data_IF_097351384328
#
_entry.id   IF_097351384328
#
_cell.length_a   1.000
_cell.length_b   1.000
_cell.length_c   1.000
_cell.angle_alpha   90.00
_cell.angle_beta   90.00
_cell.angle_gamma   90.00
#
_symmetry.space_group_name_H-M   'P 1'
#
loop_
_entity.id
_entity.type
_entity.pdbx_description
1 polymer ?
#
# COMPACT_ATOMS: atom_id res chain seq x y z
N UNK A 1 13.30 23.36 6.67
CA UNK A 1 13.47 21.89 6.83
C UNK A 1 12.05 21.61 7.03
N UNK A 2 11.82 20.37 6.45
CA UNK A 2 10.82 19.65 6.84
C UNK A 2 10.76 18.89 7.93
N UNK A 3 9.67 18.88 9.27
CA UNK A 3 9.69 17.97 10.24
C UNK A 3 9.81 16.56 10.04
N UNK A 4 10.97 15.66 10.67
CA UNK A 4 10.80 14.79 10.37
C UNK A 4 9.59 13.80 10.86
N UNK A 5 9.07 12.78 9.88
CA UNK A 5 8.99 11.53 10.67
C UNK A 5 9.22 10.42 11.88
N UNK A 6 9.17 10.57 13.16
CA UNK A 6 9.40 9.67 14.19
C UNK A 6 8.65 9.19 14.97
N UNK A 7 7.04 9.28 14.62
CA UNK A 7 6.09 8.22 15.12
C UNK A 7 5.22 7.91 14.27
N UNK A 8 5.06 6.82 13.66
CA UNK A 8 3.65 6.64 12.73
C UNK A 8 2.57 5.04 13.18
N UNK A 9 1.92 5.79 13.04
CA UNK A 9 0.62 4.07 12.76
C UNK A 9 0.43 3.82 11.23
N UNK A 10 0.98 2.42 11.85
CA UNK A 10 0.28 1.84 10.52
C UNK A 10 -0.91 0.25 10.99
N UNK A 11 -2.42 0.95 10.15
CA UNK A 11 -3.43 0.32 10.29
C UNK A 11 -3.69 -1.15 9.39
N UNK A 12 -3.73 -2.31 10.08
CA UNK A 12 -3.74 -3.08 8.62
C UNK A 12 -2.64 -4.10 9.12
N UNK A 13 -2.53 -5.58 9.43
CA UNK A 13 -1.06 -6.19 9.39
C UNK A 13 -1.17 -7.60 8.75
N UNK A 14 -1.48 -7.21 7.40
CA UNK A 14 -1.21 -8.00 5.86
C UNK A 14 -0.37 -7.76 5.51
N UNK A 15 0.31 -8.23 3.91
CA UNK A 15 1.50 -8.39 3.77
C UNK A 15 1.71 -6.56 3.56
N UNK A 16 1.01 -6.03 2.74
CA UNK A 16 1.40 -4.62 2.74
C UNK A 16 2.05 -4.07 4.06
N UNK A 17 0.92 -3.45 5.35
CA UNK A 17 0.87 -3.56 6.43
C UNK A 17 2.33 -3.76 7.30
N UNK A 18 2.56 -5.11 7.04
CA UNK A 18 3.53 -5.66 8.12
C UNK A 18 4.89 -5.48 7.26
N UNK A 19 4.80 -4.94 5.92
CA UNK A 19 5.80 -4.80 5.49
C UNK A 19 6.48 -2.97 5.72
N UNK A 20 5.20 -2.53 5.54
CA UNK A 20 5.59 -0.93 6.20
C UNK A 20 5.98 -0.80 7.72
N UNK A 21 5.44 -1.50 8.17
CA UNK A 21 5.39 -1.39 9.53
C UNK A 21 6.93 -1.81 9.58
N UNK A 22 7.71 -2.84 9.34
CA UNK A 22 8.91 -3.21 9.31
C UNK A 22 9.88 -1.96 8.62
N UNK A 23 9.46 -1.57 7.25
CA UNK A 23 10.57 -0.40 6.18
C UNK A 23 10.29 0.84 7.82
N UNK A 24 9.29 1.45 8.26
CA UNK A 24 9.09 2.53 8.82
C UNK A 24 10.12 2.44 10.44
N UNK A 25 10.53 1.03 10.81
CA UNK A 25 11.30 0.84 12.04
C UNK A 25 12.68 0.13 11.41
N UNK A 26 13.08 -0.04 10.19
CA UNK A 26 13.95 -0.08 9.72
C UNK A 26 14.64 1.50 9.14
N UNK A 27 13.78 2.47 9.10
CA UNK A 27 13.94 3.74 9.42
C UNK A 27 14.38 4.74 10.13
N UNK A 28 14.18 4.12 11.79
CA UNK A 28 14.35 4.30 12.53
C UNK A 28 12.97 4.94 13.03
N UNK A 29 11.88 5.04 12.73
CA UNK A 29 10.38 5.63 12.77
C UNK A 29 9.97 4.66 14.35
N UNK A 30 9.30 4.94 15.40
CA UNK A 30 8.63 4.00 16.67
C UNK A 30 6.97 3.96 15.82
N UNK A 31 6.79 2.86 15.20
CA UNK A 31 5.49 2.49 14.74
C UNK A 31 4.81 1.40 15.77
N UNK A 32 3.05 2.34 15.94
CA UNK A 32 2.55 1.56 15.97
C UNK A 32 1.47 1.09 15.35
N UNK A 33 1.64 -0.47 15.21
CA UNK A 33 0.60 -1.49 14.49
C UNK A 33 -0.82 -1.84 14.73
N UNK A 34 -1.51 -1.28 14.55
CA UNK A 34 -3.19 -1.51 14.64
C UNK A 34 -3.65 -2.68 13.76
N UNK A 35 -4.33 -3.54 13.92
CA UNK A 35 -5.09 -4.30 13.57
C UNK A 35 -6.96 -4.40 14.15
N UNK A 36 -7.67 -5.06 13.54
CA UNK A 36 -9.10 -5.52 14.15
C UNK A 36 -9.23 -6.76 15.21
N UNK A 37 -9.82 -6.07 16.37
CA UNK A 37 -9.70 -7.65 16.93
C UNK A 37 -10.35 -8.65 15.92
N UNK A 38 -9.99 -10.47 16.04
CA UNK A 38 -9.77 -10.80 15.54
C UNK A 38 -11.48 -11.53 15.92
N UNK A 39 -12.35 -11.80 14.44
CA UNK A 39 -13.98 -12.29 14.36
C UNK A 39 -14.09 -13.40 15.28
N UNK A 40 -14.71 -14.04 16.33
CA UNK A 40 -15.27 -15.50 16.58
C UNK A 40 -14.49 -15.87 17.56
N UNK A 41 -13.47 -14.79 18.15
CA UNK A 41 -13.60 -15.01 20.00
C UNK A 41 -14.13 -15.51 20.70
N UNK A 42 -14.00 -16.45 21.49
CA UNK A 42 -15.11 -16.93 22.51
C UNK A 42 -14.68 -15.42 23.44
N UNK A 43 -15.81 -16.05 24.74
CA UNK A 43 -15.96 -14.71 25.58
C UNK A 43 -14.55 -14.68 26.81
N UNK A 44 -14.38 -16.10 26.95
CA UNK A 44 -12.95 -16.30 27.65
C UNK A 44 -11.92 -15.02 26.74
N UNK A 45 -11.70 -15.73 25.38
CA UNK A 45 -10.49 -15.64 24.57
C UNK A 45 -10.62 -14.01 24.77
N UNK A 46 -11.76 -13.47 24.63
CA UNK A 46 -11.93 -11.75 24.24
C UNK A 46 -11.38 -10.85 25.74
N UNK A 47 -11.03 -11.70 27.11
CA UNK A 47 -10.65 -10.84 28.13
C UNK A 47 -9.09 -10.83 28.14
N UNK A 48 -8.36 -11.77 26.82
CA UNK A 48 -6.87 -11.99 27.12
C UNK A 48 -6.79 -11.10 25.91
N UNK A 49 -6.04 -10.06 25.92
CA UNK A 49 -5.16 -9.14 25.12
C UNK A 49 -4.21 -10.18 24.24
N UNK A 50 -3.85 -10.32 24.20
CA UNK A 50 -3.06 -11.46 23.36
C UNK A 50 -4.19 -11.92 22.34
N UNK A 51 -4.79 -12.73 22.28
CA UNK A 51 -5.94 -12.99 21.48
C UNK A 51 -6.57 -11.88 20.58
N UNK A 52 -7.13 -10.70 21.30
CA UNK A 52 -7.44 -9.52 20.93
C UNK A 52 -6.21 -8.72 19.45
N UNK A 53 -5.00 -8.75 20.30
CA UNK A 53 -4.41 -8.22 19.36
C UNK A 53 -3.39 -9.56 18.59
N UNK A 54 -3.82 -10.68 18.22
CA UNK A 54 -3.70 -11.73 17.40
C UNK A 54 -2.73 -11.39 16.02
N UNK A 55 -4.03 -10.77 15.07
CA UNK A 55 -3.73 -9.91 14.29
C UNK A 55 -2.40 -9.44 14.14
N UNK A 56 -2.04 -8.07 15.01
CA UNK A 56 -1.06 -6.86 14.76
C UNK A 56 -0.17 -7.60 14.70
N UNK A 57 0.00 -8.90 16.39
CA UNK A 57 1.65 -9.75 16.78
C UNK A 57 1.89 -10.73 15.76
N UNK A 58 0.32 -11.62 15.31
CA UNK A 58 0.74 -12.23 13.60
C UNK A 58 1.44 -11.50 12.39
N UNK A 59 1.26 -10.44 12.52
CA UNK A 59 1.69 -9.49 11.31
C UNK A 59 3.37 -9.29 11.54
N UNK A 60 3.98 -8.77 12.43
CA UNK A 60 4.91 -8.78 13.00
C UNK A 60 6.16 -9.63 13.31
N UNK A 61 5.15 -10.44 13.53
CA UNK A 61 6.40 -11.97 13.76
C UNK A 61 6.37 -12.52 12.26
N UNK A 62 5.57 -12.39 11.66
CA UNK A 62 5.63 -13.23 9.83
C UNK A 62 6.86 -11.45 9.50
N UNK A 63 6.93 -10.62 9.37
CA UNK A 63 7.31 -9.41 9.21
C UNK A 63 9.27 -10.12 9.63
N UNK A 64 9.52 -10.46 11.03
CA UNK A 64 10.70 -11.03 11.34
C UNK A 64 11.09 -12.38 10.27
N UNK A 65 10.23 -13.25 10.25
CA UNK A 65 10.46 -14.15 9.02
C UNK A 65 10.52 -14.20 7.86
N UNK A 66 9.95 -13.77 7.20
CA UNK A 66 9.43 -12.84 5.81
C UNK A 66 11.10 -13.20 4.88
N UNK A 67 10.79 -13.49 3.69
CA UNK A 67 11.62 -14.11 2.67
C UNK A 67 10.99 -13.44 1.49
N UNK A 68 11.90 -12.76 0.90
CA UNK A 68 12.75 -11.86 1.50
C UNK A 68 12.78 -10.89 2.45
N UNK A 69 13.58 -10.51 3.50
CA UNK A 69 13.97 -10.17 4.82
C UNK A 69 13.38 -8.82 4.97
N UNK A 70 12.19 -8.46 5.50
CA UNK A 70 11.20 -7.43 6.16
C UNK A 70 12.31 -6.45 6.66
N UNK A 71 12.97 -7.01 7.68
CA UNK A 71 13.93 -6.36 8.54
C UNK A 71 15.47 -6.14 8.16
N UNK A 72 16.02 -5.46 8.27
CA UNK A 72 17.50 -5.17 7.96
C UNK A 72 18.22 -5.97 9.12
N UNK A 73 17.48 -5.58 10.62
CA UNK A 73 17.96 -6.23 11.58
C UNK A 73 16.98 -6.81 12.66
N UNK A 74 16.64 -8.06 13.23
CA UNK A 74 15.75 -8.36 13.62
C UNK A 74 15.28 -7.22 15.23
N UNK A 75 16.76 -6.91 15.69
CA UNK A 75 16.50 -5.67 17.15
C UNK A 75 15.41 -4.32 16.41
N UNK A 76 15.46 -4.00 15.29
CA UNK A 76 14.70 -2.89 14.54
C UNK A 76 13.18 -2.80 15.07
N UNK A 77 12.51 -4.69 15.59
CA UNK A 77 11.31 -4.57 15.96
C UNK A 77 11.20 -4.56 17.30
N UNK A 78 12.03 -3.59 17.97
CA UNK A 78 11.60 -3.12 19.42
C UNK A 78 11.14 -1.90 19.37
N UNK A 79 11.24 -0.74 18.41
CA UNK A 79 10.38 -0.22 17.68
C UNK A 79 8.77 -0.20 17.46
N UNK A 80 8.48 -1.16 16.95
CA UNK A 80 6.97 -1.71 17.02
C UNK A 80 6.16 -2.08 18.14
N UNK A 81 5.17 -1.21 18.55
CA UNK A 81 4.30 -1.36 19.23
C UNK A 81 2.92 -2.29 19.04
N UNK A 82 2.46 -3.38 19.08
CA UNK A 82 1.50 -3.53 18.35
C UNK A 82 0.13 -3.94 19.08
N UNK A 83 -1.64 -3.24 18.32
CA UNK A 83 -2.59 -3.67 19.73
C UNK A 83 -3.61 -3.77 18.08
N UNK A 84 -5.02 -2.95 18.86
CA UNK A 84 -6.07 -3.54 17.97
C UNK A 84 -6.68 -2.43 17.96
N UNK A 85 -7.97 -1.94 17.12
CA UNK A 85 -8.44 -0.64 17.00
C UNK A 85 -9.59 -0.44 18.25
N UNK A 86 -9.57 -1.75 18.50
CA UNK A 86 -11.18 -1.08 19.75
C UNK A 86 -10.36 -0.59 21.20
N UNK A 87 -9.24 -1.47 21.49
CA UNK A 87 -8.54 -0.94 22.67
C UNK A 87 -7.63 0.02 22.44
N UNK A 88 -6.63 -0.24 21.47
CA UNK A 88 -5.41 0.78 21.23
C UNK A 88 -5.03 2.01 20.50
N UNK A 89 -6.40 1.98 20.13
CA UNK A 89 -6.59 3.50 18.87
C UNK A 89 -5.89 4.49 19.39
N UNK A 90 -6.32 5.34 20.76
CA UNK A 90 -5.32 6.05 21.38
C UNK A 90 -3.95 5.81 21.30
N UNK A 91 -3.63 5.02 20.87
CA UNK A 91 -1.85 4.83 20.65
C UNK A 91 -1.43 5.76 19.52
N UNK A 92 -2.06 5.74 18.94
CA UNK A 92 -2.11 6.47 17.45
C UNK A 92 -1.87 8.21 17.65
N UNK A 93 -2.28 8.55 18.81
CA UNK A 93 -2.12 10.13 19.08
C UNK A 93 -0.67 10.36 19.22
N UNK A 94 -0.29 11.54 19.02
CA UNK A 94 1.17 11.59 18.89
C UNK A 94 1.56 11.37 18.07
N UNK A 95 1.16 10.65 17.05
CA UNK A 95 1.64 10.13 15.52
C UNK A 95 2.17 11.50 14.68
N UNK A 96 3.22 11.34 13.42
CA UNK A 96 3.39 12.78 12.84
C UNK A 96 2.91 12.32 11.38
N UNK A 97 2.76 10.62 11.77
CA UNK A 97 1.42 10.01 10.10
C UNK A 97 1.15 8.52 10.87
N UNK A 98 -0.17 8.52 10.08
CA UNK A 98 -0.88 7.60 10.00
C UNK A 98 -0.76 6.59 8.72
N UNK A 99 -0.71 5.57 8.17
CA UNK A 99 -1.27 5.02 7.13
C UNK A 99 -1.99 3.67 7.37
N UNK A 100 -3.06 3.82 6.50
CA UNK A 100 -3.62 2.70 6.35
C UNK A 100 -3.70 1.61 5.08
N UNK A 101 -3.74 0.30 5.37
CA UNK A 101 -2.97 -0.65 4.34
C UNK A 101 -4.12 -1.81 5.03
N UNK A 102 -5.56 -1.39 5.25
CA UNK A 102 -6.63 -2.32 5.24
C UNK A 102 -7.18 -3.23 3.73
N UNK A 103 -8.19 -4.06 4.12
CA UNK A 103 -9.14 -4.50 3.00
C UNK A 103 -9.63 -3.01 1.70
N UNK A 104 -9.51 -3.32 0.29
CA UNK A 104 -9.90 -2.22 -0.64
C UNK A 104 -11.80 -2.42 -0.55
N UNK A 105 -12.23 -1.81 0.16
CA UNK A 105 -13.35 -1.44 0.30
C UNK A 105 -13.70 -0.40 0.88
N UNK A 106 -14.95 0.74 0.52
CA UNK A 106 -14.91 2.00 0.52
C UNK A 106 -15.76 1.88 1.91
N UNK A 107 -16.57 1.19 2.43
CA UNK A 107 -17.26 1.13 3.56
C UNK A 107 -16.55 1.09 4.88
N UNK A 108 -15.97 0.27 4.90
CA UNK A 108 -14.36 -0.12 6.00
C UNK A 108 -13.38 0.90 5.97
N UNK A 109 -13.32 1.65 4.34
CA UNK A 109 -12.14 2.50 4.70
C UNK A 109 -12.55 3.89 5.39
N UNK A 110 -14.11 4.19 4.97
CA UNK A 110 -15.06 5.76 5.55
C UNK A 110 -14.98 5.21 6.79
N UNK A 111 -15.40 4.33 7.32
CA UNK A 111 -15.69 4.07 8.83
C UNK A 111 -14.56 4.46 9.48
N UNK A 112 -13.14 3.58 9.21
CA UNK A 112 -11.87 4.18 10.16
C UNK A 112 -11.61 5.29 9.71
N UNK A 113 -11.62 6.21 8.55
CA UNK A 113 -11.51 7.81 8.62
C UNK A 113 -12.00 8.22 8.94
N UNK A 114 -13.63 7.69 9.35
CA UNK A 114 -14.11 8.47 10.62
C UNK A 114 -13.94 8.50 12.26
N UNK A 115 -13.44 7.19 12.74
CA UNK A 115 -12.60 6.97 13.47
C UNK A 115 -11.55 7.64 13.85
N UNK A 116 -10.26 7.46 12.79
CA UNK A 116 -9.23 8.09 12.71
C UNK A 116 -9.38 10.17 12.85
N UNK A 117 -10.58 10.82 12.11
CA UNK A 117 -10.84 11.96 12.42
C UNK A 117 -11.34 12.53 14.14
N UNK A 118 -11.79 11.57 14.74
CA UNK A 118 -12.24 11.79 15.87
C UNK A 118 -11.13 11.11 17.08
N UNK A 119 -10.10 10.78 16.65
CA UNK A 119 -8.82 10.34 17.38
C UNK A 119 -7.71 11.12 17.35
N UNK A 120 -7.48 11.38 16.36
CA UNK A 120 -6.09 11.85 15.97
C UNK A 120 -5.73 13.26 16.02
N UNK A 121 -4.81 13.56 16.62
CA UNK A 121 -3.90 15.14 17.04
C UNK A 121 -4.45 15.91 15.54
N UNK A 122 -5.13 17.35 15.95
CA UNK A 122 -4.69 18.48 15.04
C UNK A 122 -3.38 18.05 14.03
N UNK A 123 -3.05 18.43 12.56
CA UNK A 123 -2.08 17.75 11.67
C UNK A 123 -1.61 16.98 11.77
N UNK A 124 -1.76 15.74 12.40
CA UNK A 124 -1.72 14.74 11.76
C UNK A 124 -1.99 14.27 10.53
N UNK A 125 -0.94 13.82 9.47
CA UNK A 125 -0.78 13.30 8.24
C UNK A 125 -1.48 12.09 8.20
N UNK A 126 -2.64 11.39 7.45
CA UNK A 126 -3.27 10.34 7.28
C UNK A 126 -3.24 9.88 5.78
N UNK A 127 -2.32 8.58 5.59
CA UNK A 127 -2.08 8.15 4.54
C UNK A 127 -3.49 6.79 4.12
N UNK A 128 -3.28 6.65 3.19
CA UNK A 128 -3.79 5.03 2.55
C UNK A 128 -2.62 4.70 1.55
N UNK A 129 -2.28 3.08 1.54
CA UNK A 129 -1.53 2.58 0.83
C UNK A 129 -2.67 2.13 -0.24
N UNK A 130 -3.75 2.49 -0.63
CA UNK A 130 -4.65 1.99 -1.67
C UNK A 130 -4.24 1.88 -3.37
N UNK A 131 -4.72 1.13 -3.84
CA UNK A 131 -3.96 1.06 -5.39
C UNK A 131 -4.76 1.27 -5.96
N UNK A 132 -5.80 2.02 -6.09
CA UNK A 132 -6.97 2.69 -7.49
C UNK A 132 -8.48 2.82 -6.48
N UNK A 133 -8.74 2.98 -5.55
CA UNK A 133 -9.71 4.01 -4.95
C UNK A 133 -9.48 5.52 -4.87
N UNK A 134 -9.90 5.66 -5.50
CA UNK A 134 -10.14 7.71 -5.82
C UNK A 134 -10.21 8.03 -4.29
N UNK A 135 -9.23 9.51 -4.12
CA UNK A 135 -9.19 10.22 -2.49
C UNK A 135 -10.73 10.75 -2.43
N UNK A 136 -11.36 11.10 -3.55
CA UNK A 136 -12.60 11.83 -3.14
C UNK A 136 -13.49 11.14 -2.50
N UNK A 137 -13.82 9.57 -2.74
CA UNK A 137 -14.36 8.78 -2.66
C UNK A 137 -14.38 8.48 -0.97
N UNK A 138 -13.28 8.30 -0.84
CA UNK A 138 -12.93 7.99 0.71
C UNK A 138 -13.09 8.66 1.41
N UNK A 139 -12.66 10.10 1.22
CA UNK A 139 -13.14 11.17 1.94
C UNK A 139 -14.29 12.19 2.10
N UNK A 140 -15.48 10.85 1.52
CA UNK A 140 -16.90 11.70 1.23
C UNK A 140 -17.06 11.96 3.16
N UNK A 141 -17.91 13.29 3.13
CA UNK A 141 -18.12 13.14 4.71
C UNK A 141 -17.13 13.63 5.67
N UNK A 142 -15.55 13.49 5.10
CA UNK A 142 -14.46 14.14 6.43
C UNK A 142 -14.33 15.61 6.40
N UNK A 143 -13.86 16.42 7.54
CA UNK A 143 -13.76 17.79 7.61
C UNK A 143 -12.78 18.10 6.52
N UNK A 144 -12.52 19.65 6.31
CA UNK A 144 -11.76 20.06 5.47
C UNK A 144 -10.19 19.59 6.29
N UNK A 145 -9.86 19.95 7.48
CA UNK A 145 -8.82 20.03 8.05
C UNK A 145 -8.24 18.37 8.23
N UNK A 146 -9.23 17.40 8.23
CA UNK A 146 -8.64 16.06 7.61
C UNK A 146 -8.58 15.90 6.26
N UNK A 147 -9.08 16.42 5.32
CA UNK A 147 -8.85 16.10 4.08
C UNK A 147 -7.59 16.93 3.32
N UNK A 148 -7.14 18.13 3.82
CA UNK A 148 -6.03 18.95 3.72
C UNK A 148 -4.60 17.74 4.35
N UNK A 149 -4.70 16.66 5.29
CA UNK A 149 -3.92 16.38 5.29
C UNK A 149 -3.81 15.04 5.47
N UNK A 150 -4.49 14.87 4.14
CA UNK A 150 -4.65 13.22 3.72
C UNK A 150 -4.22 13.07 2.23
N UNK A 151 -3.07 12.00 1.77
CA UNK A 151 -2.95 11.07 0.99
C UNK A 151 -2.95 10.21 0.68
N UNK A 152 -2.78 9.62 -0.48
CA UNK A 152 -1.83 8.28 -0.77
C UNK A 152 -0.72 8.08 -0.74
N UNK A 153 -0.14 7.24 0.11
CA UNK A 153 0.83 6.60 -0.07
C UNK A 153 1.27 5.13 -0.37
N UNK A 154 1.47 4.46 -1.95
CA UNK A 154 1.27 3.63 -2.49
C UNK A 154 2.58 3.01 -2.46
N UNK A 155 3.08 2.30 -1.59
CA UNK A 155 3.75 0.93 -1.94
C UNK A 155 3.81 0.07 -2.31
N UNK A 156 4.67 -0.53 -2.65
CA UNK A 156 4.65 -2.15 -3.56
C UNK A 156 5.13 -3.14 -2.88
N UNK A 157 4.84 -3.92 -3.47
CA UNK A 157 5.59 -5.71 -2.75
C UNK A 157 6.74 -5.97 -3.31
N UNK A 158 7.17 -5.95 -2.46
CA UNK A 158 8.25 -6.18 -1.35
C UNK A 158 8.60 -5.01 -0.90
N UNK A 159 8.17 -4.27 0.04
CA UNK A 159 8.13 -3.24 0.58
C UNK A 159 9.61 -2.31 0.66
N UNK A 160 10.54 -3.12 1.03
CA UNK A 160 11.54 -2.95 1.32
C UNK A 160 12.08 -2.96 0.36
N UNK A 161 12.29 -3.68 -0.61
CA UNK A 161 13.08 -4.23 -2.18
C UNK A 161 12.64 -2.86 -2.99
N UNK A 162 11.39 -2.87 -3.16
CA UNK A 162 10.39 -2.00 -3.91
C UNK A 162 11.35 -0.33 -3.88
N UNK A 163 11.79 0.28 -4.94
CA UNK A 163 12.44 1.73 -4.76
C UNK A 163 11.56 2.97 -5.11
N UNK A 164 10.09 2.18 -5.86
CA UNK A 164 9.09 2.96 -6.37
C UNK A 164 7.93 3.30 -4.93
N UNK A 165 7.79 4.72 -4.68
CA UNK A 165 6.62 5.18 -3.94
C UNK A 165 6.00 6.20 -4.91
N UNK A 166 4.68 5.86 -4.70
CA UNK A 166 4.20 6.62 -5.21
C UNK A 166 3.07 7.73 -4.18
N UNK A 167 3.00 8.76 -4.44
CA UNK A 167 2.09 9.80 -3.73
C UNK A 167 1.08 10.77 -4.66
N UNK A 168 -0.36 10.59 -4.31
CA UNK A 168 -0.98 11.24 -4.68
C UNK A 168 -1.60 12.06 -3.53
N UNK A 169 -2.29 13.12 -4.20
CA UNK A 169 -2.86 14.42 -3.73
C UNK A 169 -4.42 14.31 -4.05
N UNK A 170 -5.09 14.43 -3.03
CA UNK A 170 -6.29 15.00 -3.45
C UNK A 170 -6.31 16.24 -3.75
N UNK A 171 -7.72 16.82 -4.51
CA UNK A 171 -7.97 17.85 -4.46
C UNK A 171 -7.55 18.84 -3.71
N UNK A 172 -8.06 18.60 -1.88
CA UNK A 172 -7.50 19.42 -0.83
C UNK A 172 -6.63 19.14 -0.36
N UNK A 173 -5.69 18.19 -0.95
CA UNK A 173 -4.42 17.73 -0.16
C UNK A 173 -3.38 19.25 0.03
N UNK A 174 -3.35 19.66 1.40
CA UNK A 174 -1.82 21.20 1.20
C UNK A 174 -0.63 20.32 0.91
N UNK A 175 -0.03 20.91 -0.26
CA UNK A 175 0.95 21.27 -0.97
C UNK A 175 2.01 20.69 0.17
N UNK A 176 2.20 21.45 1.54
CA UNK A 176 3.22 21.17 2.34
C UNK A 176 3.30 19.88 2.95
N UNK A 177 2.07 18.84 3.20
CA UNK A 177 1.98 17.72 3.44
C UNK A 177 2.83 17.24 2.31
N UNK A 178 2.03 17.21 1.44
CA UNK A 178 3.04 16.66 -0.40
C UNK A 178 4.53 16.81 -0.18
N UNK A 179 5.33 17.35 0.17
CA UNK A 179 6.71 18.09 0.61
C UNK A 179 7.23 17.37 1.61
N UNK A 180 6.39 17.25 2.56
CA UNK A 180 6.76 16.54 3.91
C UNK A 180 6.82 15.00 3.64
N UNK A 181 5.89 14.50 3.14
CA UNK A 181 5.74 12.98 2.44
C UNK A 181 6.86 12.64 1.30
N UNK A 182 7.07 13.12 0.63
CA UNK A 182 8.41 13.59 -0.64
C UNK A 182 9.69 13.64 0.42
N UNK A 183 10.18 14.46 1.09
CA UNK A 183 10.94 14.44 1.77
C UNK A 183 11.00 13.30 2.60
N UNK A 184 10.01 12.79 3.68
CA UNK A 184 10.34 11.59 4.33
C UNK A 184 10.55 10.08 3.69
N UNK A 185 9.88 10.07 2.53
CA UNK A 185 10.29 8.65 1.04
C UNK A 185 11.46 8.93 0.55
N UNK A 186 12.02 9.97 0.36
CA UNK A 186 13.76 10.10 -0.24
C UNK A 186 14.65 10.10 0.56
N UNK A 187 14.51 10.90 1.65
CA UNK A 187 15.49 11.00 2.94
C UNK A 187 15.33 9.64 4.00
N UNK A 188 14.36 9.73 4.56
CA UNK A 188 14.13 8.53 5.18
C UNK A 188 13.96 7.11 5.30
N UNK A 189 13.39 7.24 3.91
CA UNK A 189 12.39 5.65 3.32
C UNK A 189 13.82 4.75 2.31
N UNK A 190 14.44 6.01 1.44
CA UNK A 190 15.29 5.59 0.27
C UNK A 190 14.16 5.21 -0.53
N UNK A 191 13.37 5.76 -0.73
CA UNK A 191 12.32 5.60 -1.97
C UNK A 191 12.24 6.41 -3.05
N UNK A 192 12.41 5.94 -4.05
CA UNK A 192 12.47 7.00 -5.69
C UNK A 192 10.62 7.47 -5.53
N UNK A 193 10.42 8.52 -5.22
CA UNK A 193 9.02 8.98 -5.35
C UNK A 193 8.38 9.32 -6.66
N UNK A 194 7.20 9.24 -7.23
CA UNK A 194 6.51 9.46 -8.22
C UNK A 194 5.25 10.07 -7.87
N UNK A 195 4.72 11.19 -7.94
CA UNK A 195 4.34 12.06 -8.01
C UNK A 195 2.39 11.38 -8.61
N UNK A 196 2.02 11.01 -8.46
CA UNK A 196 0.74 10.66 -9.38
C UNK A 196 -0.58 11.90 -9.40
N UNK A 197 -1.37 11.15 -9.93
CA UNK A 197 -2.77 11.58 -10.04
C UNK A 197 -3.78 11.27 -9.56
N UNK A 198 -4.94 11.29 -8.41
CA UNK A 198 -5.65 10.85 -8.14
C UNK A 198 -6.92 9.95 -9.22
N UNK A 199 -5.99 9.28 -10.11
CA UNK A 199 -6.98 8.12 -10.92
C UNK A 199 -6.58 7.26 -11.23
N UNK A 200 -7.44 6.00 -11.40
CA UNK A 200 -7.55 4.35 -11.22
C UNK A 200 -6.25 4.11 -11.36
N UNK A 201 -5.61 3.24 -10.75
CA UNK A 201 -4.74 2.34 -10.63
C UNK A 201 -3.17 3.40 -10.35
N UNK A 202 -3.52 4.56 -10.47
CA UNK A 202 -2.37 5.95 -10.71
C UNK A 202 -0.90 5.55 -11.72
N UNK A 203 -0.12 5.26 -11.36
CA UNK A 203 0.84 5.25 -12.09
C UNK A 203 1.83 4.10 -12.79
N UNK A 204 2.23 3.03 -11.54
CA UNK A 204 2.95 1.93 -11.39
C UNK A 204 1.79 1.08 -12.02
N UNK A 205 1.12 0.87 -11.42
CA UNK A 205 -0.15 -0.80 -11.38
C UNK A 205 -0.60 -0.23 -13.33
N UNK A 206 -1.12 1.08 -13.40
CA UNK A 206 -1.58 1.29 -14.95
C UNK A 206 -0.60 1.02 -15.94
N UNK A 207 1.04 1.45 -15.82
CA UNK A 207 1.99 1.33 -16.72
C UNK A 207 1.65 -0.29 -16.83
N UNK A 208 2.24 -0.76 -15.56
CA UNK A 208 2.54 -2.12 -15.84
C UNK A 208 1.56 -3.27 -16.40
N UNK A 209 0.01 -2.89 -15.71
CA UNK A 209 -0.73 -4.04 -16.28
C UNK A 209 -1.04 -3.28 -18.40
N UNK A 210 -0.68 -2.16 -18.30
CA UNK A 210 -0.76 -1.76 -19.64
C UNK A 210 0.35 -2.66 -20.48
N UNK A 211 1.48 -2.60 -20.10
CA UNK A 211 2.86 -3.06 -21.24
C UNK A 211 2.59 -4.30 -20.83
N UNK A 212 1.93 -5.67 -19.73
CA UNK A 212 1.79 -6.99 -19.39
C UNK A 212 0.29 -7.55 -20.44
N UNK A 213 -0.08 -6.35 -20.78
CA UNK A 213 -1.36 -6.83 -21.56
C UNK A 213 -1.37 -6.71 -22.95
N UNK A 214 -0.31 -5.80 -23.40
CA UNK A 214 0.25 -5.54 -24.82
C UNK A 214 0.93 -7.04 -24.76
N UNK A 215 2.20 -6.98 -24.24
CA UNK A 215 2.79 -8.12 -24.52
C UNK A 215 2.11 -9.48 -24.55
N UNK A 216 1.01 -9.99 -24.05
CA UNK A 216 -0.30 -10.94 -24.23
C UNK A 216 -0.43 -10.87 -25.38
N UNK A 217 -0.93 -9.89 -26.10
CA UNK A 217 -1.77 -9.98 -27.63
C UNK A 217 -0.51 -9.78 -28.04
N UNK A 218 0.64 -8.84 -28.72
CA UNK A 218 1.40 -9.27 -29.17
C UNK A 218 1.89 -11.11 -29.12
N UNK A 219 1.87 -11.67 -28.62
CA UNK A 219 2.30 -12.59 -28.26
C UNK A 219 1.77 -13.88 -28.88
N UNK A 220 0.42 -13.62 -28.92
CA UNK A 220 -0.95 -14.45 -29.23
C UNK A 220 -0.89 -13.98 -31.32
N UNK A 221 -0.72 -13.22 -31.41
CA UNK A 221 -0.49 -12.52 -33.26
C UNK A 221 0.68 -12.77 -33.28
N UNK A 222 1.79 -13.06 -33.01
CA UNK A 222 2.70 -13.80 -33.02
C UNK A 222 3.18 -15.16 -33.22
N UNK A 223 2.53 -15.98 -32.57
CA UNK A 223 2.32 -16.97 -32.52
C UNK A 223 3.14 -17.74 -31.08
N UNK A 224 3.88 -16.93 -30.16
CA UNK A 224 4.54 -17.38 -29.42
C UNK A 224 4.21 -17.71 -28.26
N UNK A 225 4.93 -18.82 -27.45
CA UNK A 225 4.49 -19.03 -26.06
C UNK A 225 4.98 -18.14 -24.94
N UNK A 226 4.17 -18.31 -23.92
CA UNK A 226 5.20 -17.58 -22.34
C UNK A 226 6.60 -17.84 -22.50
N UNK A 227 7.31 -18.91 -22.59
CA UNK A 227 8.78 -19.06 -22.25
C UNK A 227 9.40 -18.38 -23.90
N UNK A 228 8.88 -18.10 -25.13
CA UNK A 228 9.77 -17.57 -25.75
C UNK A 228 9.52 -15.90 -25.48
N UNK A 229 8.54 -15.52 -25.05
CA UNK A 229 8.09 -13.86 -24.51
C UNK A 229 8.98 -13.76 -23.49
N UNK A 230 8.90 -14.64 -22.74
CA UNK A 230 10.09 -14.65 -21.55
C UNK A 230 11.53 -14.22 -21.39
N UNK A 231 12.28 -15.35 -22.61
CA UNK A 231 13.52 -15.51 -23.09
C UNK A 231 13.39 -13.80 -24.00
N UNK A 232 12.76 -13.26 -24.56
CA UNK A 232 12.93 -12.19 -25.27
C UNK A 232 12.87 -10.95 -24.04
N UNK A 233 11.86 -10.29 -23.15
CA UNK A 233 11.32 -9.57 -22.63
C UNK A 233 12.09 -9.79 -20.57
N UNK A 234 13.11 -10.34 -21.01
CA UNK A 234 14.38 -10.62 -19.31
C UNK A 234 15.24 -9.72 -20.01
N UNK A 235 16.23 -10.50 -19.37
CA UNK A 235 17.99 -9.65 -19.35
C UNK A 235 17.81 -8.91 -21.04
N UNK A 236 17.47 -9.71 -22.32
CA UNK A 236 17.90 -9.28 -23.76
C UNK A 236 17.36 -7.61 -23.07
N UNK A 237 16.57 -7.37 -22.83
CA UNK A 237 15.78 -5.72 -22.91
C UNK A 237 16.06 -5.19 -21.89
N UNK A 238 16.79 -5.74 -20.91
CA UNK A 238 17.54 -4.87 -19.67
C UNK A 238 16.58 -5.32 -18.19
N UNK A 239 15.59 -5.99 -18.29
CA UNK A 239 14.41 -6.21 -17.15
C UNK A 239 14.99 -7.77 -16.31
N UNK A 240 14.36 -7.41 -15.40
CA UNK A 240 14.92 -8.78 -14.48
C UNK A 240 14.43 -9.56 -15.09
N UNK A 241 15.36 -11.12 -14.37
CA UNK A 241 15.30 -12.44 -14.82
C UNK A 241 13.87 -13.16 -15.17
N UNK A 242 12.55 -12.66 -14.59
CA UNK A 242 11.70 -13.04 -13.97
C UNK A 242 10.64 -12.74 -15.90
N UNK A 243 11.10 -11.43 -16.43
CA UNK A 243 10.78 -11.08 -17.61
C UNK A 243 9.05 -10.74 -17.57
N UNK A 244 8.45 -11.24 -18.52
CA UNK A 244 6.74 -10.58 -18.44
C UNK A 244 6.25 -11.68 -17.56
N UNK A 245 5.94 -12.92 -17.72
CA UNK A 245 4.87 -13.91 -17.49
C UNK A 245 5.67 -14.35 -16.30
N UNK A 246 6.55 -14.80 -16.11
CA UNK A 246 7.48 -15.02 -14.33
C UNK A 246 6.88 -14.12 -13.37
N UNK A 247 7.09 -12.27 -13.83
CA UNK A 247 6.40 -11.22 -13.00
C UNK A 247 4.98 -11.43 -12.88
N UNK A 248 4.02 -12.28 -13.85
CA UNK A 248 3.13 -12.04 -13.81
C UNK A 248 2.53 -13.16 -12.56
N UNK A 249 2.87 -14.41 -13.23
CA UNK A 249 3.04 -15.18 -11.66
C UNK A 249 3.49 -15.35 -10.72
N UNK A 250 4.65 -14.27 -10.19
CA UNK A 250 4.61 -13.56 -8.73
C UNK A 250 3.70 -12.35 -8.21
N UNK A 251 3.38 -11.92 -8.58
CA UNK A 251 1.92 -10.84 -8.80
C UNK A 251 1.02 -11.44 -7.71
N UNK A 252 0.34 -12.51 -8.96
CA UNK A 252 -0.71 -13.37 -9.18
C UNK A 252 -1.25 -12.66 -10.39
N UNK A 253 -1.84 -13.87 -10.69
CA UNK A 253 -2.67 -13.99 -12.05
C UNK A 253 -4.16 -13.05 -11.92
N UNK A 254 -4.56 -13.39 -10.72
CA UNK A 254 -5.96 -13.10 -10.11
C UNK A 254 -5.84 -11.55 -9.94
N UNK A 255 -4.56 -10.95 -9.23
CA UNK A 255 -4.33 -9.95 -8.81
C UNK A 255 -4.05 -8.95 -10.03
N UNK A 256 -3.55 -9.78 -11.12
CA UNK A 256 -3.14 -8.87 -12.40
C UNK A 256 -4.61 -8.83 -13.00
N UNK A 257 -5.34 -9.57 -13.23
CA UNK A 257 -6.86 -9.66 -13.69
C UNK A 257 -7.45 -8.82 -13.25
N UNK A 258 -7.61 -8.67 -11.89
CA UNK A 258 -8.21 -7.65 -11.49
C UNK A 258 -7.98 -6.14 -11.62
N UNK A 259 -6.83 -6.30 -11.41
CA UNK A 259 -6.42 -4.60 -12.13
C UNK A 259 -6.79 -4.10 -13.03
N UNK A 260 -6.23 -5.34 -14.27
CA UNK A 260 -6.68 -5.26 -15.67
C UNK A 260 -8.51 -4.57 -15.74
N UNK A 261 -8.87 -5.69 -15.21
CA UNK A 261 -10.46 -5.44 -15.33
C UNK A 261 -10.69 -4.11 -14.75
N UNK A 262 -9.77 -3.67 -13.39
CA UNK A 262 -10.42 -2.17 -12.79
C UNK A 262 -10.03 -1.07 -13.97
N UNK A 263 -8.58 -1.14 -14.52
CA UNK A 263 -8.26 -0.58 -15.66
C UNK A 263 -9.36 -0.02 -16.85
N UNK A 264 -9.90 -1.19 -17.39
CA UNK A 264 -10.74 -1.57 -18.50
C UNK A 264 -11.92 -0.39 -18.44
N UNK A 265 -12.35 -1.13 -16.81
CA UNK A 265 -13.81 -0.45 -16.45
C UNK A 265 -14.11 1.42 -15.96
N UNK A 266 -12.80 1.47 -15.86
CA UNK A 266 -12.67 2.94 -14.66
C UNK A 266 -11.78 4.31 -16.00
N UNK A 267 -11.49 3.50 -16.91
CA UNK A 267 -10.56 4.84 -17.94
C UNK A 267 -11.66 4.62 -19.57
N UNK A 268 -12.77 4.98 -18.97
CA UNK A 268 -13.52 5.10 -20.13
C UNK A 268 -13.37 6.07 -21.33
N UNK A 269 -12.39 7.21 -21.31
CA UNK A 269 -11.74 8.03 -22.30
C UNK A 269 -10.23 8.08 -22.42
N UNK A 270 -10.01 6.63 -22.25
CA UNK A 270 -8.71 6.29 -22.63
C UNK A 270 -8.28 5.62 -24.19
N UNK A 271 -7.84 6.50 -25.32
CA UNK A 271 -7.30 5.96 -26.23
C UNK A 271 -7.21 4.66 -26.53
N UNK A 272 -6.55 3.94 -25.89
CA UNK A 272 -5.88 2.29 -25.31
C UNK A 272 -6.39 1.67 -24.27
N UNK A 273 -7.47 2.34 -23.89
CA UNK A 273 -8.68 1.61 -22.91
C UNK A 273 -8.79 -0.07 -23.44
N UNK A 274 -8.96 -0.60 -24.66
CA UNK A 274 -9.07 -1.79 -24.92
C UNK A 274 -7.81 -2.87 -24.83
N UNK A 275 -6.48 -2.23 -24.79
CA UNK A 275 -5.38 -2.69 -24.31
C UNK A 275 -5.71 -3.81 -23.28
N UNK A 276 -6.35 -3.36 -21.75
CA UNK A 276 -6.42 -3.52 -21.17
C UNK A 276 -7.15 -5.07 -20.64
N UNK A 277 -8.52 -5.17 -22.01
CA UNK A 277 -9.12 -6.11 -21.89
C UNK A 277 -8.36 -7.58 -22.25
N UNK A 278 -7.87 -8.50 -21.05
CA UNK A 278 -7.24 -9.79 -20.66
C UNK A 278 -7.50 -10.43 -22.23
N UNK A 279 -6.65 -11.12 -22.81
CA UNK A 279 -7.21 -11.90 -23.98
C UNK A 279 -7.74 -13.32 -23.72
N UNK A 280 -8.62 -13.90 -24.21
CA UNK A 280 -9.62 -15.27 -24.20
C UNK A 280 -8.49 -16.53 -24.52
N UNK A 281 -8.20 -16.92 -23.49
CA UNK A 281 -7.22 -18.14 -23.30
C UNK A 281 -7.98 -19.26 -23.79
#
# INVERSE_FOLDING_TARGET
>A
MTKPVRRAGVIGAGVMGSGIMAHFANAGVDVVMLDIVPPGLSEDEKKNPANRNRFAAGGLKGALKAKPAAFFHKNYARRVTVGNLEDDIDLLKGCDLVIEAIIENFDIKRSLFEKLENTLDEGTIVASNTSGLRIADMLEGRSESFRKNFLVMHFFNPVRYMKLLELVAGEETDPAVMKRMTVFGEDQLGKGIVVGKDTPNFVGNRIGCYSMSLTMNEMLDAGLTPEDVDAITGPPMGHPKSASFRTADMVGLDTFKHVSDNCYEALVDDPERDVFKPPAF
#
